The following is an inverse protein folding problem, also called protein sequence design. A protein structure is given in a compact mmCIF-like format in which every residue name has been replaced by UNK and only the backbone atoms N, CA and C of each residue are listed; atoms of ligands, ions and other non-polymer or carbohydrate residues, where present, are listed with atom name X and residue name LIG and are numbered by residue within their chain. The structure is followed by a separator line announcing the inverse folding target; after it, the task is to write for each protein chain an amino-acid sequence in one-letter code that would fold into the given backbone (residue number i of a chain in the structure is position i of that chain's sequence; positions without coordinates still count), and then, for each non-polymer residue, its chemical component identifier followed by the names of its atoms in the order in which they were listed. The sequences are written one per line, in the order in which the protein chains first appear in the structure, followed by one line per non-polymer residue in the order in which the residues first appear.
data_IF_668759259596
#
_entry.id   IF_668759259596
#
_cell.length_a   1.000
_cell.length_b   1.000
_cell.length_c   1.000
_cell.angle_alpha   90.00
_cell.angle_beta   90.00
_cell.angle_gamma   90.00
#
_symmetry.space_group_name_H-M   'P 1'
#
loop_
_entity.id
_entity.type
_entity.pdbx_description
1 polymer ?
#
# COMPACT_ATOMS: atom_id res chain seq x y z
N UNK A 1 -18.89 -14.92 -22.52
CA UNK A 1 -19.69 -14.92 -24.16
C UNK A 1 -20.56 -16.18 -23.99
N UNK A 2 -22.22 -16.00 -24.24
CA UNK A 2 -22.96 -16.50 -23.75
C UNK A 2 -23.51 -17.47 -25.50
N UNK A 3 -23.64 -18.36 -25.79
CA UNK A 3 -24.11 -19.14 -26.79
C UNK A 3 -25.51 -18.89 -26.56
N UNK A 4 -26.44 -18.55 -26.91
CA UNK A 4 -27.86 -18.85 -26.88
C UNK A 4 -28.33 -19.92 -28.56
N UNK A 5 -29.05 -21.01 -27.96
CA UNK A 5 -29.77 -22.04 -28.87
C UNK A 5 -30.27 -21.32 -30.10
N UNK A 6 -31.16 -20.31 -30.12
CA UNK A 6 -31.11 -19.98 -31.67
C UNK A 6 -30.01 -19.65 -32.35
N UNK A 7 -28.26 -18.94 -32.14
CA UNK A 7 -27.11 -18.33 -32.44
C UNK A 7 -27.19 -20.29 -33.14
N UNK A 8 -26.82 -21.17 -31.63
CA UNK A 8 -26.44 -22.50 -32.32
C UNK A 8 -27.45 -22.60 -33.81
N UNK A 9 -28.56 -22.63 -33.96
CA UNK A 9 -29.33 -23.19 -34.73
C UNK A 9 -29.08 -22.90 -36.17
N UNK A 10 -29.15 -21.57 -36.02
CA UNK A 10 -28.62 -20.70 -37.50
C UNK A 10 -27.32 -20.01 -37.68
N UNK A 11 -26.28 -21.12 -37.18
CA UNK A 11 -24.94 -20.96 -37.04
C UNK A 11 -24.42 -19.82 -36.87
N UNK A 12 -25.16 -18.43 -36.32
CA UNK A 12 -24.76 -17.52 -36.00
C UNK A 12 -24.51 -17.56 -34.60
N UNK A 13 -23.17 -17.06 -34.07
CA UNK A 13 -22.80 -16.93 -32.52
C UNK A 13 -23.12 -15.26 -32.16
N UNK A 14 -23.90 -15.05 -31.85
CA UNK A 14 -24.25 -14.15 -30.88
C UNK A 14 -24.23 -13.77 -29.55
N UNK A 15 -22.92 -13.10 -29.53
CA UNK A 15 -22.30 -12.77 -28.10
C UNK A 15 -23.06 -11.70 -27.10
N UNK A 16 -24.36 -12.57 -26.39
CA UNK A 16 -24.92 -11.76 -25.11
C UNK A 16 -24.28 -10.89 -24.62
N UNK A 17 -24.83 -9.51 -25.14
CA UNK A 17 -24.21 -8.03 -24.62
C UNK A 17 -25.14 -8.16 -23.13
N UNK A 18 -25.42 -9.07 -22.81
CA UNK A 18 -26.09 -8.67 -21.27
C UNK A 18 -24.61 -8.85 -19.97
N UNK A 19 -23.90 -7.69 -19.89
CA UNK A 19 -22.90 -7.67 -19.46
C UNK A 19 -23.28 -6.79 -17.92
N UNK A 20 -22.78 -7.56 -16.64
CA UNK A 20 -23.17 -6.94 -15.59
C UNK A 20 -22.48 -5.41 -15.71
N UNK A 21 -22.96 -4.17 -15.61
CA UNK A 21 -22.93 -2.94 -15.53
C UNK A 21 -22.66 -2.34 -13.98
N UNK A 22 -21.62 -1.40 -13.65
CA UNK A 22 -21.42 0.01 -12.61
C UNK A 22 -21.03 0.98 -13.17
N UNK A 23 -21.81 2.07 -12.30
CA UNK A 23 -21.46 3.16 -13.03
C UNK A 23 -21.15 3.63 -11.06
N UNK A 24 -20.02 4.60 -10.91
CA UNK A 24 -19.50 4.85 -9.99
C UNK A 24 -19.47 6.41 -9.88
N UNK A 25 -20.13 7.76 -9.29
CA UNK A 25 -19.96 8.63 -9.16
C UNK A 25 -19.48 9.13 -7.63
N UNK A 26 -18.25 10.02 -7.57
CA UNK A 26 -17.49 10.16 -6.66
C UNK A 26 -17.65 11.89 -6.63
N UNK A 27 -18.14 12.42 -5.60
CA UNK A 27 -17.62 14.16 -5.54
C UNK A 27 -17.62 14.24 -3.94
N UNK A 28 -16.34 14.63 -3.63
CA UNK A 28 -15.70 15.03 -2.50
C UNK A 28 -15.73 17.16 -2.34
N UNK A 29 -16.69 17.36 -1.58
CA UNK A 29 -16.46 18.63 -1.51
C UNK A 29 -15.69 19.09 0.03
N UNK A 30 -14.54 19.62 -0.06
CA UNK A 30 -13.69 19.77 1.09
C UNK A 30 -13.51 20.94 1.17
N UNK A 31 -13.22 21.44 2.70
CA UNK A 31 -12.81 23.22 3.24
C UNK A 31 -11.53 22.58 4.35
N UNK A 32 -10.67 23.83 3.83
CA UNK A 32 -9.51 23.27 4.98
C UNK A 32 -8.88 24.65 5.56
N UNK A 33 -8.21 24.56 6.53
CA UNK A 33 -7.62 25.68 6.56
C UNK A 33 -6.29 25.05 7.72
N UNK A 34 -5.12 25.51 7.75
CA UNK A 34 -3.72 25.79 8.48
C UNK A 34 -3.32 26.41 9.15
N UNK A 35 -2.45 26.16 10.32
CA UNK A 35 -1.88 27.75 10.71
C UNK A 35 -0.70 27.02 11.29
N UNK A 36 0.39 27.55 10.94
CA UNK A 36 1.82 27.39 11.45
C UNK A 36 2.58 28.36 12.02
N UNK A 37 2.93 28.20 12.99
CA UNK A 37 3.33 29.13 14.46
C UNK A 37 4.53 28.54 14.55
N UNK A 38 6.06 29.46 14.48
CA UNK A 38 7.22 29.48 14.77
C UNK A 38 7.32 29.65 16.26
N UNK A 39 7.22 29.66 17.42
CA UNK A 39 7.39 29.59 19.07
C UNK A 39 9.01 30.50 19.18
N UNK A 40 9.86 29.55 18.83
CA UNK A 40 11.15 29.66 18.96
C UNK A 40 12.04 29.68 17.58
N UNK A 41 12.91 29.95 18.02
CA UNK A 41 13.90 29.34 16.56
C UNK A 41 14.10 27.96 16.19
N UNK A 42 13.97 26.94 17.28
CA UNK A 42 14.12 25.83 17.53
C UNK A 42 12.76 24.97 17.57
N UNK A 43 11.38 25.67 17.71
CA UNK A 43 10.02 24.93 17.98
C UNK A 43 9.36 25.50 17.04
N UNK A 44 8.63 24.76 16.21
CA UNK A 44 7.30 25.09 14.98
C UNK A 44 6.91 24.07 15.39
N UNK A 45 5.24 24.74 15.70
CA UNK A 45 3.85 24.11 15.80
C UNK A 45 2.93 24.10 14.06
N UNK A 46 2.13 22.98 13.65
CA UNK A 46 1.37 23.47 13.03
C UNK A 46 0.21 22.35 13.26
N UNK A 47 -1.08 23.51 12.86
CA UNK A 47 -2.45 23.16 13.52
C UNK A 47 -3.08 23.15 12.21
N UNK A 48 -3.77 21.85 11.67
CA UNK A 48 -4.68 21.57 10.22
C UNK A 48 -5.89 21.89 10.91
N UNK A 49 -6.81 21.49 9.88
CA UNK A 49 -8.20 21.35 9.96
C UNK A 49 -8.46 20.90 8.61
N UNK A 50 -9.31 20.12 8.64
CA UNK A 50 -9.92 19.70 6.78
C UNK A 50 -11.16 18.87 7.18
N UNK A 51 -12.04 18.94 6.88
CA UNK A 51 -13.33 19.06 6.63
C UNK A 51 -14.01 18.62 4.96
N UNK A 52 -14.40 17.12 4.57
CA UNK A 52 -15.13 16.65 3.67
C UNK A 52 -16.01 15.99 3.79
N UNK A 53 -16.63 16.39 2.62
CA UNK A 53 -18.14 16.52 2.49
C UNK A 53 -17.90 14.88 1.51
N UNK A 54 -18.16 13.23 1.43
CA UNK A 54 -18.14 12.90 0.38
C UNK A 54 -19.45 12.17 0.55
N UNK A 55 -20.16 12.03 -1.01
CA UNK A 55 -20.90 12.02 -1.90
C UNK A 55 -20.15 10.60 -2.75
N UNK A 56 -20.64 9.43 -2.51
CA UNK A 56 -20.25 8.45 -3.28
C UNK A 56 -21.58 7.22 -3.79
N UNK A 57 -21.93 7.35 -4.72
CA UNK A 57 -22.93 6.82 -5.34
C UNK A 57 -22.77 5.73 -6.42
N UNK A 58 -22.97 4.41 -6.18
CA UNK A 58 -22.76 3.35 -6.77
C UNK A 58 -23.69 2.58 -7.47
N UNK A 59 -24.05 3.21 -8.79
CA UNK A 59 -25.46 2.46 -9.68
C UNK A 59 -25.18 0.68 -9.85
N UNK A 60 -25.54 -0.24 -9.93
CA UNK A 60 -25.72 -1.47 -10.47
C UNK A 60 -26.14 -1.88 -10.98
N UNK A 61 -26.27 -3.11 -12.13
CA UNK A 61 -27.00 -3.39 -12.73
C UNK A 61 -26.44 -4.80 -12.99
N UNK A 62 -26.90 -6.42 -12.28
CA UNK A 62 -26.40 -7.56 -12.48
C UNK A 62 -27.16 -8.50 -13.32
N UNK A 63 -26.76 -8.59 -14.28
CA UNK A 63 -27.99 -8.86 -15.24
C UNK A 63 -27.97 -11.09 -15.00
N UNK A 64 -27.06 -11.45 -14.33
CA UNK A 64 -27.05 -12.38 -13.80
C UNK A 64 -27.80 -12.19 -12.34
N UNK A 65 -29.09 -12.58 -12.46
CA UNK A 65 -30.17 -12.82 -10.97
C UNK A 65 -30.59 -11.39 -10.74
N UNK A 66 -31.20 -10.35 -12.01
CA UNK A 66 -31.86 -10.04 -11.61
C UNK A 66 -31.96 -8.81 -11.07
N UNK A 67 -30.57 -8.27 -10.11
CA UNK A 67 -30.42 -7.44 -9.19
C UNK A 67 -29.70 -5.61 -9.61
N UNK A 68 -30.76 -5.53 -9.63
CA UNK A 68 -30.27 -3.70 -10.22
C UNK A 68 -30.48 -2.65 -8.62
N UNK A 69 -29.72 -2.08 -8.51
CA UNK A 69 -29.56 -1.43 -7.13
C UNK A 69 -28.61 0.39 -7.34
N UNK A 70 -28.69 0.65 -6.12
CA UNK A 70 -27.10 1.61 -6.06
C UNK A 70 -27.30 1.79 -4.55
N UNK A 71 -25.88 2.22 -4.47
CA UNK A 71 -25.41 1.99 -2.85
C UNK A 71 -24.59 3.62 -2.89
N UNK A 72 -24.87 4.15 -1.78
CA UNK A 72 -24.80 5.35 -1.40
C UNK A 72 -24.15 6.11 0.12
N UNK A 73 -22.89 6.32 -0.22
CA UNK A 73 -22.41 6.94 1.10
C UNK A 73 -22.11 8.58 1.09
N UNK A 74 -22.83 8.75 1.93
CA UNK A 74 -23.08 10.05 2.03
C UNK A 74 -23.13 10.82 3.49
N UNK A 75 -21.78 11.39 3.67
CA UNK A 75 -20.80 11.40 5.17
C UNK A 75 -19.85 12.39 5.14
N UNK A 76 -20.39 13.38 6.19
CA UNK A 76 -18.84 14.49 6.50
C UNK A 76 -17.68 13.76 7.42
N UNK A 77 -16.74 14.31 6.47
CA UNK A 77 -15.33 13.75 8.05
C UNK A 77 -14.56 14.67 8.36
N UNK A 78 -14.37 14.31 9.25
CA UNK A 78 -13.57 15.81 10.61
C UNK A 78 -12.02 15.08 10.39
N UNK A 79 -11.00 15.81 10.34
CA UNK A 79 -9.81 15.55 9.77
C UNK A 79 -8.80 16.25 10.29
N UNK A 80 -8.54 16.54 11.80
CA UNK A 80 -7.71 17.40 12.77
C UNK A 80 -6.07 16.72 11.86
N UNK A 81 -5.27 17.87 11.97
CA UNK A 81 -3.73 17.47 12.03
C UNK A 81 -2.90 18.05 13.06
N UNK A 82 -1.94 17.77 13.93
CA UNK A 82 -0.94 18.31 14.54
C UNK A 82 0.37 18.17 13.97
N UNK A 83 1.25 18.98 13.62
CA UNK A 83 2.36 18.60 13.33
C UNK A 83 3.72 19.34 14.42
N UNK A 84 4.26 18.74 15.30
CA UNK A 84 5.38 19.62 16.22
C UNK A 84 6.76 19.53 15.34
N UNK A 85 7.32 20.75 15.83
CA UNK A 85 9.06 19.98 15.21
C UNK A 85 9.56 20.74 16.04
N UNK A 86 10.96 20.21 16.88
CA UNK A 86 11.42 20.79 18.01
C UNK A 86 13.31 20.67 17.34
N UNK A 87 14.08 21.22 16.51
CA UNK A 87 15.21 21.53 16.72
C UNK A 87 15.86 21.18 18.24
N UNK A 88 16.22 20.25 18.33
CA UNK A 88 17.55 19.85 19.98
C UNK A 88 18.67 20.79 19.68
N UNK A 89 19.10 19.95 18.17
CA UNK A 89 20.56 21.12 18.00
C UNK A 89 20.23 21.43 16.75
N UNK A 90 21.43 21.91 15.84
CA UNK A 90 21.17 22.56 14.46
C UNK A 90 21.43 20.89 13.51
N UNK A 91 22.27 19.72 14.29
CA UNK A 91 22.15 18.28 14.33
C UNK A 91 20.89 17.36 14.40
N UNK A 92 19.77 17.73 15.49
CA UNK A 92 19.44 17.04 15.75
C UNK A 92 17.76 17.55 16.07
N UNK A 93 16.83 16.86 15.06
CA UNK A 93 15.16 17.34 14.93
C UNK A 93 14.39 16.36 15.55
N UNK A 94 13.74 16.36 16.42
CA UNK A 94 12.57 15.93 16.69
C UNK A 94 11.28 16.04 15.89
N UNK A 95 10.21 15.28 15.39
CA UNK A 95 8.91 15.82 14.81
C UNK A 95 8.18 14.94 15.47
N UNK A 96 6.92 15.32 16.00
CA UNK A 96 5.71 14.62 16.30
C UNK A 96 4.41 15.22 15.46
N UNK A 97 3.81 14.15 14.77
CA UNK A 97 2.45 13.92 14.10
C UNK A 97 1.16 13.31 14.88
N UNK A 98 0.11 14.11 14.51
CA UNK A 98 -1.27 13.09 15.02
C UNK A 98 -1.93 13.73 14.23
N UNK A 99 -2.33 12.89 13.32
CA UNK A 99 -4.23 13.22 12.85
C UNK A 99 -5.02 11.94 12.57
N UNK A 100 -6.63 12.49 12.23
CA UNK A 100 -6.98 11.98 11.64
C UNK A 100 -7.56 12.01 10.18
N UNK A 101 -7.45 10.74 9.58
CA UNK A 101 -7.77 10.19 8.35
C UNK A 101 -8.78 9.28 7.81
N UNK A 102 -9.56 9.22 6.63
CA UNK A 102 -10.45 7.71 6.74
C UNK A 102 -9.75 6.88 5.42
N UNK A 103 -10.71 6.06 5.12
CA UNK A 103 -10.84 4.72 4.16
C UNK A 103 -12.30 4.59 3.41
N UNK A 104 -12.32 5.01 2.29
CA UNK A 104 -13.64 4.77 1.75
C UNK A 104 -13.00 2.86 0.96
N UNK A 105 -14.21 2.76 0.84
CA UNK A 105 -14.36 1.36 0.41
C UNK A 105 -14.00 2.02 -1.54
N UNK A 106 -13.17 0.91 -2.06
CA UNK A 106 -13.24 1.28 -3.77
C UNK A 106 -14.91 0.69 -4.59
N UNK A 107 -14.81 0.91 -5.36
CA UNK A 107 -15.88 1.10 -6.32
C UNK A 107 -16.43 -0.74 -6.22
N UNK A 108 -15.21 -1.16 -6.76
CA UNK A 108 -15.58 -2.73 -6.89
C UNK A 108 -15.48 -3.74 -5.67
N UNK A 109 -15.22 -3.51 -4.61
CA UNK A 109 -15.22 -3.81 -3.05
C UNK A 109 -16.95 -3.99 -2.73
N UNK A 110 -17.37 -2.06 -3.32
CA UNK A 110 -19.10 -2.28 -2.62
C UNK A 110 -20.28 -2.92 -3.74
N UNK A 111 -19.77 -2.73 -5.00
CA UNK A 111 -20.51 -3.82 -5.90
C UNK A 111 -20.63 -4.98 -5.89
N UNK A 112 -21.72 -5.15 -6.41
CA UNK A 112 -22.10 -6.84 -5.62
C UNK A 112 -22.27 -7.53 -6.77
N UNK A 113 -21.41 -7.25 -7.84
CA UNK A 113 -21.65 -8.66 -9.04
C UNK A 113 -20.30 -9.43 -8.96
N UNK A 114 -20.13 -10.59 -9.39
CA UNK A 114 -19.58 -11.25 -9.20
C UNK A 114 -18.13 -10.91 -10.45
N UNK A 115 -16.92 -10.90 -10.00
CA UNK A 115 -15.61 -10.74 -11.00
C UNK A 115 -15.18 -11.63 -10.85
N UNK A 116 -14.41 -12.52 -12.34
CA UNK A 116 -14.04 -13.95 -12.23
C UNK A 116 -12.38 -13.44 -12.85
N UNK A 117 -11.53 -13.75 -11.77
CA UNK A 117 -10.12 -13.13 -11.62
C UNK A 117 -9.49 -14.55 -12.52
N UNK A 118 -8.22 -14.47 -12.82
CA UNK A 118 -7.77 -16.17 -13.59
C UNK A 118 -7.06 -16.80 -12.06
N UNK A 119 -6.92 -15.98 -11.10
CA UNK A 119 -6.89 -16.85 -9.96
C UNK A 119 -7.97 -17.50 -8.53
N UNK A 120 -8.75 -16.27 -8.97
CA UNK A 120 -9.95 -16.33 -7.98
C UNK A 120 -11.12 -15.37 -8.37
N UNK A 121 -12.15 -15.92 -8.10
CA UNK A 121 -13.59 -15.18 -8.29
C UNK A 121 -13.59 -14.33 -7.15
N UNK A 122 -13.98 -13.04 -7.33
CA UNK A 122 -14.08 -12.15 -6.16
C UNK A 122 -15.80 -11.33 -6.21
N UNK A 123 -16.11 -10.86 -5.11
CA UNK A 123 -17.52 -10.42 -5.20
C UNK A 123 -17.91 -9.45 -3.99
N UNK A 124 -18.48 -7.91 -4.49
CA UNK A 124 -17.92 -6.84 -3.55
C UNK A 124 -19.29 -6.98 -2.12
N UNK A 125 -19.25 -5.98 -1.48
CA UNK A 125 -20.17 -6.24 -0.12
C UNK A 125 -20.51 -4.57 -0.14
N UNK A 126 -22.23 -5.01 -0.54
CA UNK A 126 -22.93 -3.86 -0.01
C UNK A 126 -22.82 -2.97 1.37
N UNK A 127 -22.55 -3.59 1.96
CA UNK A 127 -22.42 -3.21 3.58
C UNK A 127 -21.49 -2.75 3.96
N UNK A 128 -20.49 -2.45 3.49
CA UNK A 128 -19.17 -1.82 3.63
C UNK A 128 -19.51 -0.57 4.33
N UNK A 129 -18.46 -0.32 5.53
CA UNK A 129 -18.68 1.26 5.79
C UNK A 129 -17.42 1.68 5.51
N UNK A 130 -16.95 3.34 5.40
CA UNK A 130 -15.98 3.81 5.54
C UNK A 130 -15.05 3.31 7.10
N UNK A 131 -13.98 3.53 6.82
CA UNK A 131 -12.68 3.70 8.25
C UNK A 131 -12.21 4.89 8.12
N UNK A 132 -12.37 5.12 9.64
CA UNK A 132 -12.02 6.15 10.60
C UNK A 132 -10.73 5.84 11.07
N UNK A 133 -9.15 6.70 10.66
CA UNK A 133 -7.88 6.08 10.94
C UNK A 133 -7.63 7.16 11.95
N UNK A 134 -6.40 6.88 13.16
CA UNK A 134 -6.10 7.70 13.61
C UNK A 134 -4.55 7.63 14.29
N UNK A 135 -3.63 8.39 14.01
CA UNK A 135 -2.38 8.12 13.20
C UNK A 135 -1.44 9.03 14.44
N UNK A 136 -0.54 8.61 14.87
CA UNK A 136 0.51 9.04 15.75
C UNK A 136 1.77 8.36 15.25
N UNK A 137 2.82 9.81 15.07
CA UNK A 137 4.24 9.11 14.64
C UNK A 137 5.29 10.16 15.74
N UNK A 138 5.91 9.46 15.63
CA UNK A 138 7.15 10.07 16.24
C UNK A 138 8.66 10.07 15.81
N UNK A 139 9.65 10.71 15.40
CA UNK A 139 10.68 10.80 14.56
C UNK A 139 11.57 11.71 15.09
N UNK A 140 12.72 10.86 14.79
CA UNK A 140 14.06 11.74 15.88
C UNK A 140 15.22 11.67 14.28
N UNK A 141 15.51 12.74 13.67
CA UNK A 141 16.27 13.21 12.93
C UNK A 141 18.05 13.32 13.34
N UNK A 142 18.97 12.64 12.65
CA UNK A 142 20.08 13.14 12.90
C UNK A 142 21.15 13.51 11.91
N UNK A 143 21.45 14.47 11.79
CA UNK A 143 22.22 15.12 10.03
C UNK A 143 23.98 15.34 10.89
N UNK A 144 24.30 13.84 10.48
CA UNK A 144 26.41 13.98 10.94
C UNK A 144 26.49 15.48 9.82
N UNK A 145 26.21 15.28 8.70
CA UNK A 145 26.62 16.38 7.48
C UNK A 145 24.72 16.97 6.54
N UNK A 146 25.31 17.47 6.13
CA UNK A 146 24.57 18.05 4.76
C UNK A 146 23.63 16.66 3.94
N UNK A 147 24.56 15.68 3.82
CA UNK A 147 24.48 14.70 2.86
C UNK A 147 24.08 13.50 3.69
N UNK A 148 24.27 13.48 4.91
CA UNK A 148 24.29 11.96 5.56
C UNK A 148 23.19 12.40 6.84
N UNK A 149 22.20 11.34 6.99
CA UNK A 149 21.30 11.33 7.72
C UNK A 149 20.83 9.66 8.89
N UNK A 150 20.96 9.88 9.61
CA UNK A 150 20.48 8.70 10.25
C UNK A 150 18.72 9.24 11.04
N UNK A 151 17.80 8.31 11.06
CA UNK A 151 16.87 8.66 11.28
C UNK A 151 16.11 7.43 11.96
N UNK A 152 14.81 7.61 12.94
CA UNK A 152 14.43 6.64 14.20
C UNK A 152 13.14 7.39 13.74
N UNK A 153 12.07 6.02 13.56
CA UNK A 153 10.60 6.78 13.70
C UNK A 153 9.81 5.46 14.83
N UNK A 154 8.72 5.84 15.29
CA UNK A 154 7.99 5.19 15.82
C UNK A 154 6.37 5.83 15.29
N UNK A 155 5.56 4.70 14.44
CA UNK A 155 4.44 4.93 14.61
C UNK A 155 3.01 4.07 15.48
N UNK A 156 2.25 4.90 15.50
CA UNK A 156 1.07 3.95 15.99
C UNK A 156 -0.46 4.66 15.19
N UNK A 157 -1.28 3.62 14.74
CA UNK A 157 -2.66 3.60 13.81
C UNK A 157 -3.92 2.84 14.72
N UNK A 158 -4.61 3.67 14.97
CA UNK A 158 -6.25 3.15 15.29
C UNK A 158 -7.37 3.30 14.18
N UNK A 159 -7.24 2.15 13.63
CA UNK A 159 -8.61 2.15 12.53
C UNK A 159 -9.64 1.21 13.16
N UNK A 160 -10.71 2.37 13.37
CA UNK A 160 -12.23 1.99 13.11
C UNK A 160 -12.99 1.54 12.12
N UNK A 161 -13.99 0.37 11.97
CA UNK A 161 -14.24 -0.25 11.10
C UNK A 161 -13.47 -0.67 9.86
N UNK A 162 -12.29 -1.96 10.29
CA UNK A 162 -10.91 -1.93 9.16
C UNK A 162 -11.66 -2.98 7.96
N UNK A 163 -11.34 -2.18 6.98
CA UNK A 163 -12.08 -3.36 5.65
C UNK A 163 -10.37 -3.89 5.28
N UNK A 164 -11.28 -5.52 5.11
CA UNK A 164 -10.01 -6.29 4.65
C UNK A 164 -10.82 -7.59 3.69
N UNK A 165 -10.46 -8.04 3.03
CA UNK A 165 -10.67 -9.25 1.93
C UNK A 165 -10.50 -10.36 2.75
N UNK A 166 -11.87 -10.99 2.76
CA UNK A 166 -12.50 -12.03 2.98
C UNK A 166 -12.59 -13.61 2.63
N UNK A 167 -12.39 -14.85 2.24
CA UNK A 167 -12.45 -15.79 2.20
C UNK A 167 -14.09 -16.46 2.54
N UNK A 168 -14.90 -16.47 1.02
CA UNK A 168 -16.55 -16.53 1.71
C UNK A 168 -16.85 -18.44 1.68
N UNK A 169 -16.23 -19.28 2.92
CA UNK A 169 -16.85 -20.60 2.78
C UNK A 169 -18.13 -20.71 1.83
N UNK A 170 -18.03 -21.17 0.50
CA UNK A 170 -19.03 -21.65 -0.08
C UNK A 170 -18.51 -22.61 -1.14
N UNK A 171 -19.71 -23.70 -2.23
CA UNK A 171 -19.43 -25.05 -2.48
C UNK A 171 -18.62 -24.33 -3.78
N UNK A 172 -18.42 -22.98 -3.89
CA UNK A 172 -17.77 -23.03 -5.20
C UNK A 172 -16.28 -21.76 -5.18
N UNK A 173 -16.02 -21.25 -3.75
CA UNK A 173 -14.90 -20.15 -3.30
C UNK A 173 -14.82 -19.39 -3.87
N UNK A 174 -15.18 -17.69 -3.06
CA UNK A 174 -14.82 -16.68 -3.91
C UNK A 174 -14.50 -15.89 -2.62
N UNK A 175 -13.56 -14.54 -3.07
CA UNK A 175 -12.97 -13.85 -1.94
C UNK A 175 -14.04 -12.51 -1.38
N UNK A 176 -14.72 -12.12 -0.67
CA UNK A 176 -15.27 -10.85 -0.73
C UNK A 176 -14.41 -9.91 0.55
N UNK A 177 -15.05 -8.29 0.51
CA UNK A 177 -14.65 -7.87 1.72
C UNK A 177 -15.80 -7.55 2.70
N UNK A 178 -15.13 -7.09 3.74
CA UNK A 178 -15.75 -6.62 5.08
C UNK A 178 -15.22 -5.88 5.85
N UNK A 179 -16.03 -5.21 6.62
CA UNK A 179 -15.52 -4.64 7.31
C UNK A 179 -15.31 -5.80 8.71
N UNK A 180 -14.31 -6.10 8.90
CA UNK A 180 -13.77 -7.41 9.92
C UNK A 180 -13.51 -7.65 11.32
N UNK A 181 -13.97 -6.06 11.36
CA UNK A 181 -14.02 -5.62 13.14
C UNK A 181 -14.12 -4.69 13.67
N UNK A 182 -14.63 -4.18 14.94
CA UNK A 182 -14.98 -3.15 15.08
C UNK A 182 -13.73 -2.08 15.18
N UNK A 183 -12.31 -2.59 15.43
CA UNK A 183 -11.43 -2.11 15.11
C UNK A 183 -9.81 -2.65 15.01
N UNK A 184 -9.14 -2.37 14.44
CA UNK A 184 -7.86 -2.55 14.47
C UNK A 184 -6.71 -1.75 14.34
N UNK A 185 -5.17 -2.58 15.07
CA UNK A 185 -4.38 -2.03 15.86
C UNK A 185 -3.06 -1.81 14.89
N UNK A 186 -2.25 -0.82 14.28
CA UNK A 186 -0.93 -0.97 14.23
C UNK A 186 -0.42 -0.28 14.56
N UNK A 187 0.81 -0.62 14.86
CA UNK A 187 2.90 -0.01 15.45
C UNK A 187 3.36 -0.47 14.90
N UNK A 188 4.35 0.57 14.81
CA UNK A 188 5.84 0.35 14.04
C UNK A 188 7.06 0.92 14.30
N UNK A 189 8.35 0.95 14.07
CA UNK A 189 9.77 1.15 13.54
C UNK A 189 9.63 1.40 12.85
N UNK A 190 10.18 2.64 12.27
CA UNK A 190 11.21 2.83 10.70
C UNK A 190 12.47 3.37 11.15
N UNK A 191 13.40 3.22 10.86
CA UNK A 191 14.81 3.60 10.63
C UNK A 191 15.48 3.51 8.99
N UNK A 192 15.95 4.68 9.37
CA UNK A 192 16.27 5.27 8.17
C UNK A 192 18.23 5.80 8.10
N UNK A 193 19.00 5.06 6.85
CA UNK A 193 20.32 5.50 7.21
C UNK A 193 20.83 6.15 5.56
N UNK A 194 21.57 7.21 5.75
CA UNK A 194 21.69 7.60 4.39
C UNK A 194 23.62 8.07 4.84
N UNK A 195 24.15 7.63 4.36
CA UNK A 195 25.67 7.37 4.93
C UNK A 195 26.80 8.07 3.01
N UNK A 196 27.65 9.19 3.32
CA UNK A 196 28.83 9.00 2.06
C UNK A 196 29.61 7.97 2.71
N UNK A 197 30.06 6.80 1.72
CA UNK A 197 30.90 5.87 2.06
C UNK A 197 32.78 6.61 1.70
N UNK A 198 32.35 7.21 0.44
CA UNK A 198 32.94 7.79 -0.16
C UNK A 198 32.82 9.12 -0.37
N UNK A 199 33.68 9.94 -0.67
CA UNK A 199 33.60 10.97 -1.31
C UNK A 199 34.81 12.06 -1.15
N UNK A 200 34.92 12.03 -2.56
CA UNK A 200 36.84 12.89 -2.90
C UNK A 200 36.58 13.40 -4.01
N UNK A 201 37.32 14.67 -3.99
CA UNK A 201 38.03 15.45 -5.03
C UNK A 201 39.19 15.50 -5.41
N UNK A 202 39.21 15.42 -6.56
CA UNK A 202 40.50 14.93 -7.49
C UNK A 202 40.38 16.44 -8.22
N UNK A 203 41.38 16.79 -8.44
CA UNK A 203 41.12 18.17 -9.39
C UNK A 203 39.80 18.34 -9.57
N UNK A 204 39.33 18.54 -11.27
CA UNK A 204 38.28 18.83 -11.13
C UNK A 204 37.35 17.09 -11.15
N UNK A 205 37.88 16.15 -10.91
CA UNK A 205 36.89 15.10 -11.25
C UNK A 205 35.92 15.01 -9.14
N UNK A 206 35.07 14.36 -9.13
CA UNK A 206 34.43 14.65 -7.85
C UNK A 206 33.83 13.02 -8.17
N UNK A 207 34.19 12.41 -6.73
CA UNK A 207 33.92 10.79 -6.72
C UNK A 207 32.91 10.90 -5.51
N UNK A 208 31.75 9.89 -6.04
CA UNK A 208 30.74 10.05 -4.37
C UNK A 208 30.25 8.70 -4.85
N UNK A 209 30.37 7.57 -3.50
CA UNK A 209 29.41 6.38 -3.00
C UNK A 209 29.28 6.75 -2.08
N UNK A 210 27.77 6.77 -2.13
CA UNK A 210 26.82 6.65 -0.73
C UNK A 210 25.82 5.69 -1.16
N UNK A 211 25.19 4.89 0.58
CA UNK A 211 24.35 4.16 0.92
C UNK A 211 23.39 4.35 1.53
N UNK A 212 22.19 3.94 0.85
CA UNK A 212 20.84 4.20 1.44
C UNK A 212 20.70 3.23 1.99
N UNK A 213 19.87 3.02 3.23
CA UNK A 213 19.28 1.97 3.50
C UNK A 213 17.75 2.64 4.67
N UNK A 214 16.54 1.55 4.21
CA UNK A 214 15.41 2.04 5.16
C UNK A 214 15.07 0.82 5.42
N UNK A 215 14.64 0.39 6.84
CA UNK A 215 13.74 -0.71 7.15
C UNK A 215 12.80 -0.19 8.51
N UNK A 216 11.75 -1.28 7.90
CA UNK A 216 9.86 -0.96 8.63
C UNK A 216 9.83 -2.30 9.13
N UNK A 217 9.40 -2.48 10.37
CA UNK A 217 8.87 -3.31 11.20
C UNK A 217 7.58 -2.69 11.53
N UNK A 218 6.55 -3.37 11.25
CA UNK A 218 5.01 -3.16 11.47
C UNK A 218 4.37 -4.40 12.20
N UNK A 219 4.00 -4.22 13.29
CA UNK A 219 2.56 -5.13 13.94
C UNK A 219 1.27 -4.45 13.44
N UNK A 220 0.51 -5.44 13.29
CA UNK A 220 -1.01 -5.35 13.21
C UNK A 220 -1.81 -6.63 13.78
N UNK A 221 -2.37 -6.05 14.16
CA UNK A 221 -3.62 -7.17 15.11
C UNK A 221 -4.90 -5.99 15.01
N UNK A 222 -5.99 -6.95 14.41
CA UNK A 222 -7.51 -7.06 14.36
C UNK A 222 -8.52 -8.60 15.09
N UNK A 223 -9.03 -8.15 15.61
CA UNK A 223 -9.89 -9.44 15.73
C UNK A 223 -10.84 -9.71 14.79
N UNK A 224 -10.80 -10.73 14.15
CA UNK A 224 -11.50 -10.84 12.66
C UNK A 224 -13.10 -11.43 13.45
N UNK A 225 -13.96 -11.08 13.97
CA UNK A 225 -15.29 -11.38 13.93
C UNK A 225 -16.01 -12.54 13.32
N UNK A 226 -15.62 -13.16 12.20
CA UNK A 226 -16.59 -14.28 11.33
C UNK A 226 -15.32 -15.41 11.76
N UNK A 227 -14.14 -15.44 12.12
CA UNK A 227 -13.20 -16.06 12.39
C UNK A 227 -12.81 -16.80 14.05
N UNK A 228 -14.18 -17.17 13.98
CA UNK A 228 -14.36 -17.75 15.74
C UNK A 228 -13.52 -18.98 16.22
N UNK A 229 -12.73 -19.30 15.61
CA UNK A 229 -11.27 -20.21 16.00
C UNK A 229 -10.06 -19.29 15.61
N UNK A 230 -9.90 -18.21 15.52
CA UNK A 230 -8.78 -17.12 15.69
C UNK A 230 -8.96 -16.15 17.12
N UNK A 231 -7.60 -15.97 17.78
CA UNK A 231 -7.54 -15.05 18.01
C UNK A 231 -7.61 -13.44 17.21
N UNK A 232 -7.06 -13.67 16.58
CA UNK A 232 -6.77 -12.18 16.08
C UNK A 232 -6.31 -12.70 14.39
N UNK A 233 -5.68 -11.29 13.60
CA UNK A 233 -5.36 -12.12 12.40
C UNK A 233 -4.23 -10.55 12.30
N UNK A 234 -3.65 -10.78 11.15
CA UNK A 234 -2.53 -9.69 10.63
C UNK A 234 -3.76 -8.77 9.83
N UNK A 235 -3.39 -7.56 9.86
CA UNK A 235 -3.71 -6.52 8.64
C UNK A 235 -3.71 -7.13 7.21
N UNK A 236 -4.74 -7.53 5.96
CA UNK A 236 -4.22 -7.65 4.73
C UNK A 236 -3.80 -6.27 4.27
N UNK A 237 -2.36 -7.04 3.55
CA UNK A 237 -1.41 -6.45 2.96
C UNK A 237 -0.35 -5.56 3.40
N UNK A 238 -0.10 -5.88 4.59
CA UNK A 238 0.94 -5.11 5.67
C UNK A 238 1.92 -6.13 5.95
N UNK A 239 2.65 -6.42 5.50
CA UNK A 239 4.26 -7.06 5.21
C UNK A 239 4.92 -6.37 7.01
N UNK A 240 4.87 -7.29 7.90
CA UNK A 240 5.82 -6.96 9.11
C UNK A 240 7.13 -6.47 8.94
N UNK A 241 7.82 -6.98 7.64
CA UNK A 241 9.22 -6.12 7.33
C UNK A 241 9.32 -5.70 5.81
N UNK A 242 9.23 -4.76 5.85
CA UNK A 242 10.05 -4.11 4.67
C UNK A 242 11.49 -3.43 4.76
N UNK A 243 12.39 -4.08 3.68
CA UNK A 243 13.63 -3.73 3.95
C UNK A 243 14.33 -2.79 2.33
N UNK A 244 14.62 -1.60 2.44
CA UNK A 244 14.87 -1.54 1.13
C UNK A 244 16.83 -0.39 1.50
N UNK A 245 17.51 -0.86 0.53
CA UNK A 245 18.89 -0.46 0.58
C UNK A 245 18.96 -0.23 -0.70
N UNK A 246 20.10 0.91 -1.06
CA UNK A 246 20.58 1.89 -2.52
C UNK A 246 22.33 1.70 -2.43
N UNK A 247 22.77 1.18 -3.26
CA UNK A 247 24.20 1.71 -3.11
C UNK A 247 24.51 2.47 -4.51
N UNK A 248 24.90 4.02 -4.37
CA UNK A 248 24.97 4.65 -5.77
C UNK A 248 26.34 5.04 -5.59
N UNK A 249 26.81 5.36 -6.80
CA UNK A 249 28.20 5.39 -7.24
C UNK A 249 28.03 6.87 -7.75
N UNK A 250 28.47 8.16 -7.93
CA UNK A 250 28.35 9.40 -8.45
C UNK A 250 29.75 9.78 -8.96
N UNK A 251 30.04 9.42 -10.22
CA UNK A 251 31.54 10.57 -10.77
C UNK A 251 30.58 11.68 -11.42
N UNK A 252 31.75 12.94 -11.47
CA UNK A 252 31.37 14.58 -12.42
C UNK A 252 33.01 14.65 -12.47
N UNK A 253 32.89 14.96 -13.39
CA UNK A 253 34.16 15.69 -14.10
C UNK A 253 33.26 16.96 -15.09
N UNK A 254 33.01 18.26 -15.09
CA UNK A 254 33.46 19.90 -15.66
C UNK A 254 31.87 19.37 -16.58
N UNK A 255 31.31 18.88 -18.03
CA UNK A 255 30.67 18.47 -18.85
C UNK A 255 29.89 16.89 -18.99
N UNK A 256 30.88 16.13 -17.78
CA UNK A 256 30.52 14.67 -17.96
C UNK A 256 30.30 14.41 -16.42
N UNK A 257 29.20 13.49 -16.72
CA UNK A 257 28.92 12.65 -15.24
C UNK A 257 28.43 11.19 -15.15
N UNK A 258 28.57 10.46 -14.54
CA UNK A 258 27.70 9.34 -14.33
C UNK A 258 27.51 9.14 -12.55
N UNK A 259 26.11 8.68 -13.02
CA UNK A 259 25.45 8.18 -11.42
C UNK A 259 24.85 6.27 -12.12
N UNK A 260 25.62 5.40 -11.52
CA UNK A 260 25.30 4.31 -11.22
C UNK A 260 24.54 3.87 -9.65
N UNK A 261 23.10 3.14 -9.90
CA UNK A 261 22.40 3.02 -8.70
C UNK A 261 22.36 1.53 -8.77
N UNK A 262 22.24 0.58 -7.77
CA UNK A 262 22.11 -0.35 -7.39
C UNK A 262 21.02 -0.51 -6.18
N UNK A 263 19.33 -0.79 -6.09
CA UNK A 263 18.81 -0.97 -5.41
C UNK A 263 18.19 -1.86 -4.81
N UNK A 264 17.97 -3.05 -3.53
CA UNK A 264 17.56 -3.78 -3.71
C UNK A 264 16.33 -3.62 -2.67
N UNK A 265 15.17 -4.25 -2.99
CA UNK A 265 14.39 -4.41 -2.33
C UNK A 265 13.64 -5.77 -1.51
N UNK A 266 13.37 -5.45 -0.32
CA UNK A 266 12.45 -6.96 0.07
C UNK A 266 11.26 -6.56 0.61
N UNK A 267 10.25 -7.15 1.29
CA UNK A 267 8.96 -7.52 1.81
C UNK A 267 9.40 -8.77 2.25
N UNK A 268 8.33 -9.21 3.65
CA UNK A 268 8.32 -10.41 3.94
C UNK A 268 6.84 -11.34 4.01
N UNK A 269 6.79 -12.25 4.16
CA UNK A 269 5.51 -12.81 4.08
C UNK A 269 4.17 -12.08 4.30
N UNK A 270 3.45 -11.39 3.88
CA UNK A 270 2.05 -11.13 4.29
C UNK A 270 0.69 -11.79 4.33
N UNK A 271 -0.48 -11.15 5.01
CA UNK A 271 -1.74 -11.49 4.49
C UNK A 271 -2.60 -11.30 3.10
N UNK A 272 -2.60 -12.04 2.05
CA UNK A 272 -3.33 -11.74 1.40
C UNK A 272 -4.88 -11.72 1.39
N UNK A 273 -5.08 -12.51 1.87
CA UNK A 273 -6.97 -12.48 2.57
C UNK A 273 -6.78 -13.37 3.48
N UNK A 274 -7.79 -12.83 4.38
CA UNK A 274 -8.14 -13.78 6.00
C UNK A 274 -9.04 -14.58 6.07
N UNK A 275 -8.79 -15.66 5.85
CA UNK A 275 -9.60 -17.14 5.88
C UNK A 275 -10.74 -17.17 6.91
N UNK A 276 -11.12 -17.53 6.88
CA UNK A 276 -12.99 -17.19 7.89
C UNK A 276 -13.41 -18.68 7.57
N UNK A 277 -14.21 -19.26 8.63
CA UNK A 277 -15.14 -20.48 9.05
C UNK A 277 -14.05 -21.87 8.51
N UNK A 278 -12.60 -21.71 9.60
CA UNK A 278 -11.89 -22.61 9.37
C UNK A 278 -11.20 -23.18 8.28
N UNK A 279 -11.23 -21.94 7.07
CA UNK A 279 -9.63 -21.56 6.57
C UNK A 279 -8.71 -20.96 7.01
N UNK A 280 -7.74 -21.10 6.78
CA UNK A 280 -6.52 -20.32 7.41
C UNK A 280 -6.45 -19.50 6.13
N UNK A 281 -5.37 -18.17 6.34
CA UNK A 281 -5.29 -16.98 5.88
C UNK A 281 -4.36 -17.36 4.36
N UNK A 282 -4.27 -16.54 3.31
CA UNK A 282 -4.05 -16.74 2.09
C UNK A 282 -3.21 -15.92 2.15
N UNK A 283 -1.51 -16.37 2.20
CA UNK A 283 -0.79 -15.64 2.56
C UNK A 283 0.54 -15.61 1.34
N UNK A 284 0.47 -13.80 0.86
CA UNK A 284 1.66 -13.51 -0.60
C UNK A 284 3.00 -13.75 0.83
N UNK A 285 3.71 -14.77 -0.35
CA UNK A 285 5.32 -15.08 0.18
C UNK A 285 5.86 -13.64 0.11
N UNK A 286 7.04 -13.37 0.77
CA UNK A 286 7.61 -12.43 0.54
C UNK A 286 9.14 -12.53 -0.58
N UNK A 287 9.67 -11.42 -1.05
CA UNK A 287 10.28 -11.53 -2.41
C UNK A 287 11.29 -10.32 -2.44
N UNK A 288 12.68 -10.49 -2.27
CA UNK A 288 13.47 -9.61 -2.97
C UNK A 288 13.47 -9.48 -4.54
N UNK A 289 13.26 -7.80 -4.87
CA UNK A 289 13.68 -7.37 -5.96
C UNK A 289 14.77 -6.64 -6.45
N UNK A 290 15.79 -6.79 -7.59
CA UNK A 290 17.23 -5.87 -7.53
C UNK A 290 16.76 -5.47 -8.83
N UNK A 291 17.15 -3.93 -8.63
CA UNK A 291 17.11 -2.97 -9.77
C UNK A 291 18.37 -2.42 -9.84
N UNK A 292 18.57 -1.48 -11.43
CA UNK A 292 19.50 -0.70 -11.43
C UNK A 292 19.18 0.39 -12.63
N UNK A 293 19.71 1.49 -11.50
CA UNK A 293 19.77 2.80 -12.56
C UNK A 293 20.80 3.03 -12.90
N UNK A 294 20.78 3.87 -14.07
CA UNK A 294 21.99 4.25 -14.70
C UNK A 294 21.69 5.64 -15.45
N UNK A 295 22.73 6.59 -15.35
CA UNK A 295 22.63 8.00 -16.22
C UNK A 295 24.02 8.49 -16.24
N UNK A 296 24.06 8.72 -17.44
CA UNK A 296 25.77 9.01 -18.06
C UNK A 296 25.10 10.76 -18.73
N UNK A 297 25.71 11.49 -18.06
CA UNK A 297 25.50 12.90 -18.67
C UNK A 297 26.97 12.66 -20.06
N UNK A 298 26.94 12.87 -21.11
CA UNK A 298 27.94 12.89 -22.08
C UNK A 298 28.43 13.92 -22.43
N UNK A 299 27.45 15.43 -22.49
CA UNK A 299 28.25 16.34 -23.15
C UNK A 299 26.62 16.95 -22.23
N UNK A 300 27.09 18.58 -21.95
CA UNK A 300 26.34 19.66 -21.49
C UNK A 300 24.75 19.43 -21.75
N UNK A 301 24.64 18.94 -23.20
CA UNK A 301 23.21 18.89 -24.02
C UNK A 301 22.86 17.62 -24.18
N UNK A 302 23.66 16.11 -23.97
CA UNK A 302 23.49 15.13 -24.19
C UNK A 302 23.65 14.21 -22.60
N UNK A 303 22.10 13.61 -22.64
CA UNK A 303 22.31 12.72 -21.47
C UNK A 303 21.56 11.18 -21.74
N UNK A 304 22.07 10.24 -21.24
CA UNK A 304 21.31 8.67 -21.33
C UNK A 304 20.94 8.28 -20.19
N UNK A 305 19.92 7.69 -19.97
CA UNK A 305 19.66 6.91 -18.96
C UNK A 305 19.08 5.66 -19.11
N UNK A 306 19.25 4.64 -18.28
CA UNK A 306 19.24 3.19 -18.42
C UNK A 306 18.96 2.47 -17.26
N UNK A 307 17.58 1.96 -17.16
CA UNK A 307 16.66 1.49 -15.85
C UNK A 307 16.70 -0.38 -16.48
N UNK A 308 17.01 -0.76 -15.41
CA UNK A 308 16.72 -2.42 -15.63
C UNK A 308 15.96 -2.68 -14.24
N UNK A 309 15.37 -2.98 -14.08
CA UNK A 309 14.00 -3.43 -13.38
C UNK A 309 13.37 -5.10 -13.26
N UNK A 310 13.75 -5.50 -11.31
CA UNK A 310 13.74 -6.83 -11.47
C UNK A 310 14.47 -8.01 -11.79
N UNK A 311 16.08 -7.73 -11.92
CA UNK A 311 16.59 -8.51 -12.57
C UNK A 311 16.88 -10.21 -11.88
N UNK A 312 15.72 -10.51 -10.66
CA UNK A 312 15.98 -11.08 -9.92
C UNK A 312 14.89 -12.27 -10.35
N UNK A 313 14.03 -11.46 -11.11
CA UNK A 313 12.52 -12.12 -11.57
C UNK A 313 12.26 -13.08 -10.72
N UNK A 314 12.06 -12.95 -9.21
CA UNK A 314 11.43 -14.09 -8.21
C UNK A 314 9.95 -14.42 -8.60
N UNK A 315 9.86 -15.40 -8.32
CA UNK A 315 8.61 -16.00 -8.28
C UNK A 315 7.74 -15.57 -7.30
N UNK A 316 6.21 -14.64 -7.54
CA UNK A 316 4.90 -14.85 -6.35
C UNK A 316 4.49 -15.75 -6.58
N UNK A 317 4.05 -16.32 -4.94
CA UNK A 317 3.19 -17.05 -4.93
C UNK A 317 2.54 -16.78 -3.30
N UNK A 318 1.13 -17.29 -3.68
CA UNK A 318 0.23 -17.09 -2.76
C UNK A 318 -0.01 -18.58 -2.51
N UNK A 319 0.33 -18.85 -0.90
CA UNK A 319 0.10 -20.08 0.04
C UNK A 319 -1.09 -20.16 1.09
N UNK A 320 -1.22 -21.27 1.08
CA UNK A 320 -1.83 -21.81 2.37
C UNK A 320 -1.60 -22.79 3.00
N UNK A 321 -1.48 -22.32 4.41
CA UNK A 321 -1.64 -23.75 5.40
C UNK A 321 -2.76 -24.30 5.64
N UNK A 322 -2.45 -25.95 5.13
CA UNK A 322 -3.78 -26.78 5.59
C UNK A 322 -3.22 -27.18 7.12
N UNK A 323 -4.13 -27.02 7.81
CA UNK A 323 -4.47 -27.60 9.30
C UNK A 323 -4.25 -28.74 9.87
N UNK A 324 -5.01 -29.82 8.93
CA UNK A 324 -5.14 -30.84 8.98
C UNK A 324 -3.80 -32.18 8.35
N UNK A 325 -3.01 -31.23 7.45
CA UNK A 325 -2.03 -31.68 7.43
C UNK A 325 -0.33 -31.01 7.61
N UNK A 326 -0.62 -30.00 8.02
CA UNK A 326 0.90 -28.76 8.30
C UNK A 326 1.34 -28.52 7.15
N UNK A 327 0.92 -28.76 5.93
CA UNK A 327 1.40 -28.76 4.18
C UNK A 327 0.93 -27.24 4.10
N UNK A 328 2.06 -26.84 3.22
CA UNK A 328 1.88 -25.76 2.33
C UNK A 328 1.54 -26.09 1.64
N UNK A 329 0.31 -25.47 0.88
CA UNK A 329 -0.48 -25.59 -0.56
C UNK A 329 -0.37 -24.32 -1.56
N UNK A 330 0.47 -24.28 -2.54
CA UNK A 330 0.34 -23.00 -3.62
C UNK A 330 -0.74 -23.18 -4.23
N UNK A 331 -1.40 -21.98 -4.04
CA UNK A 331 -2.81 -21.43 -4.68
C UNK A 331 -2.44 -20.72 -6.46
N UNK A 332 -1.37 -20.08 -6.23
CA UNK A 332 -1.15 -19.43 -7.29
C UNK A 332 0.34 -18.95 -7.26
N UNK A 333 0.83 -19.26 -8.43
CA UNK A 333 2.63 -18.40 -8.78
C UNK A 333 2.33 -17.94 -10.00
N UNK A 334 3.27 -16.70 -10.20
CA UNK A 334 3.27 -16.12 -11.12
C UNK A 334 4.57 -15.13 -11.49
N UNK A 335 5.13 -14.92 -12.09
CA UNK A 335 6.45 -13.90 -12.37
C UNK A 335 5.96 -12.62 -12.98
N UNK A 336 6.50 -11.87 -12.35
CA UNK A 336 6.31 -10.45 -12.65
C UNK A 336 7.39 -9.76 -14.33
N UNK A 337 8.28 -10.25 -14.67
CA UNK A 337 9.03 -10.09 -15.89
C UNK A 337 9.57 -9.15 -15.22
#
# INVERSE_FOLDING_TARGET
AYFNQEGLDNGNFLLDKNTDIYTVNKLINAVYADATYQFTKAFTANLGFRMDHVLMRVDYNVNRGGTQGSEEINKPFFLPSLNLKYDLTKKHSLRLGASKTYTLPQAKEISPFRYVGVSFKSQGNQNLQPSDNYNVDLKWDFFPTESELVSIGGFFKYIANPISRIEVASAGGYLSYENISDKALVGGVEIELRKDLYKKSIGEDYHKLNLGFNGTYTYTHAKVEQATDKTGSQLEGAAPFIVNADLSYQFRRKDYGFTGTIVCNYFSDRVYTIGTQGFDDIIEKGVPTLDVVMSAQLTQHFTVDMKMKNLINPSYRLVRDVRSTGQEVVLNEYDKG
#
